data_IF_145102720015
#
_entry.id   IF_145102720015
#
_cell.length_a   1.000
_cell.length_b   1.000
_cell.length_c   1.000
_cell.angle_alpha   90.00
_cell.angle_beta   90.00
_cell.angle_gamma   90.00
#
_symmetry.space_group_name_H-M   'P 1'
#
loop_
_entity.id
_entity.type
_entity.pdbx_description
1 polymer ?
#
# COMPACT_ATOMS: atom_id res chain seq x y z
N UNK A 1 11.87 -65.06 -1.04
CA UNK A 1 11.19 -65.43 -0.20
C UNK A 1 9.80 -64.29 -0.21
N UNK A 2 8.48 -64.61 -1.17
CA UNK A 2 7.60 -63.70 -1.00
C UNK A 2 6.17 -64.31 -0.45
N UNK A 3 5.64 -63.25 0.78
CA UNK A 3 4.67 -63.80 1.54
C UNK A 3 3.83 -62.95 1.30
N UNK A 4 2.44 -63.47 0.50
CA UNK A 4 1.48 -63.26 0.44
C UNK A 4 0.21 -63.30 1.94
N UNK A 5 0.05 -62.33 2.03
CA UNK A 5 -1.28 -63.19 2.98
C UNK A 5 -2.41 -62.06 2.67
N UNK A 6 -3.83 -62.40 2.80
CA UNK A 6 -4.71 -61.76 2.72
C UNK A 6 -5.19 -61.77 4.06
N UNK A 7 -6.50 -60.39 3.87
CA UNK A 7 -7.54 -60.48 4.79
C UNK A 7 -8.68 -59.62 4.32
N UNK A 8 -9.83 -60.01 5.18
CA UNK A 8 -11.18 -60.13 4.15
C UNK A 8 -12.11 -58.89 4.28
N UNK A 9 -12.99 -59.08 3.25
CA UNK A 9 -13.91 -58.15 2.84
C UNK A 9 -14.94 -57.98 3.91
N UNK A 10 -14.82 -57.10 4.36
CA UNK A 10 -16.65 -57.32 4.81
C UNK A 10 -16.58 -55.19 4.58
N UNK A 11 -17.76 -55.34 3.66
CA UNK A 11 -18.84 -54.68 2.54
C UNK A 11 -19.37 -54.45 4.07
N UNK A 12 -19.35 -52.91 4.23
CA UNK A 12 -20.32 -52.26 4.84
C UNK A 12 -20.73 -50.87 4.15
N UNK A 13 -21.84 -50.70 3.31
CA UNK A 13 -22.47 -49.91 2.23
C UNK A 13 -22.49 -48.74 3.11
N UNK A 14 -22.18 -47.86 3.45
CA UNK A 14 -22.56 -46.23 4.26
C UNK A 14 -22.45 -45.50 2.76
N UNK A 15 -23.79 -45.60 1.88
CA UNK A 15 -24.22 -44.04 1.31
C UNK A 15 -24.07 -42.71 1.92
N UNK A 16 -22.74 -42.54 2.14
CA UNK A 16 -22.66 -40.92 2.46
C UNK A 16 -22.48 -40.51 0.59
N UNK A 17 -23.34 -40.11 0.59
CA UNK A 17 -23.29 -38.72 -0.44
C UNK A 17 -22.35 -38.01 -0.51
N UNK A 18 -20.93 -37.90 -1.03
CA UNK A 18 -20.09 -37.34 -1.25
C UNK A 18 -20.59 -35.98 -1.84
N UNK A 19 -21.06 -34.88 -2.10
CA UNK A 19 -21.10 -33.63 -3.12
C UNK A 19 -19.89 -33.97 -3.65
N UNK A 20 -20.37 -34.34 -5.24
CA UNK A 20 -18.38 -34.25 -6.35
C UNK A 20 -18.85 -32.44 -6.03
N UNK A 21 -17.38 -32.60 -5.85
CA UNK A 21 -16.78 -31.75 -5.80
C UNK A 21 -16.54 -30.99 -7.69
N UNK A 22 -17.37 -30.05 -7.77
CA UNK A 22 -17.46 -29.65 -9.09
C UNK A 22 -16.00 -28.96 -9.30
N UNK A 23 -14.72 -29.93 -10.25
CA UNK A 23 -13.69 -28.70 -10.26
C UNK A 23 -13.76 -27.36 -10.30
N UNK A 24 -13.15 -26.38 -9.70
CA UNK A 24 -12.77 -24.93 -9.37
C UNK A 24 -12.03 -24.71 -10.93
N UNK A 25 -12.66 -24.12 -11.91
CA UNK A 25 -11.77 -23.85 -13.13
C UNK A 25 -10.72 -23.08 -12.65
N UNK A 26 -9.48 -23.61 -12.89
CA UNK A 26 -8.34 -22.78 -12.40
C UNK A 26 -8.62 -21.60 -13.44
N UNK A 27 -8.36 -20.51 -12.61
CA UNK A 27 -8.62 -18.73 -13.24
C UNK A 27 -6.79 -18.63 -13.54
N UNK A 28 -7.10 -19.17 -15.33
CA UNK A 28 -5.89 -19.08 -16.25
C UNK A 28 -6.24 -18.27 -17.56
N UNK A 29 -4.78 -17.74 -17.93
CA UNK A 29 -5.09 -17.83 -19.46
C UNK A 29 -4.66 -18.76 -20.19
N UNK A 30 -5.25 -19.26 -21.21
CA UNK A 30 -4.69 -20.27 -22.38
C UNK A 30 -4.81 -19.60 -23.58
N UNK A 31 -3.55 -20.32 -24.36
CA UNK A 31 -4.00 -19.91 -25.43
C UNK A 31 -3.41 -21.06 -26.15
N UNK A 32 -3.90 -21.40 -27.68
CA UNK A 32 -3.54 -22.55 -28.51
C UNK A 32 -3.01 -22.02 -29.71
N UNK A 33 -1.84 -21.84 -30.43
CA UNK A 33 -1.16 -21.21 -31.73
C UNK A 33 -1.23 -22.45 -32.49
N UNK A 34 -1.66 -22.37 -33.75
CA UNK A 34 -1.60 -22.92 -34.68
C UNK A 34 0.04 -22.66 -35.19
N UNK A 35 0.22 -23.26 -36.62
CA UNK A 35 1.59 -23.12 -37.13
C UNK A 35 1.85 -21.56 -38.08
N UNK A 36 0.53 -21.40 -38.45
CA UNK A 36 0.19 -19.76 -39.12
C UNK A 36 0.02 -18.86 -38.29
N UNK A 37 -0.16 -19.38 -37.02
CA UNK A 37 -0.43 -17.76 -35.97
C UNK A 37 0.73 -17.62 -35.66
N UNK A 38 2.26 -18.75 -35.41
CA UNK A 38 3.19 -18.52 -35.02
C UNK A 38 4.26 -17.06 -35.91
N UNK A 39 3.28 -17.11 -37.31
CA UNK A 39 4.35 -16.23 -38.37
C UNK A 39 3.87 -14.63 -37.67
N UNK A 40 3.19 -14.72 -36.93
CA UNK A 40 2.77 -13.04 -36.51
C UNK A 40 3.56 -12.53 -34.99
N UNK A 41 3.72 -13.63 -34.05
CA UNK A 41 4.19 -13.05 -32.83
C UNK A 41 2.96 -12.98 -32.19
N UNK A 42 3.28 -12.50 -30.94
CA UNK A 42 1.76 -12.84 -29.64
C UNK A 42 2.10 -12.86 -28.22
N UNK A 43 1.93 -11.92 -27.43
CA UNK A 43 2.13 -11.39 -26.17
C UNK A 43 1.08 -12.53 -25.32
N UNK A 44 1.09 -13.90 -24.35
CA UNK A 44 0.34 -14.11 -23.39
C UNK A 44 0.71 -13.27 -22.16
N UNK A 45 -0.41 -13.20 -21.64
CA UNK A 45 -0.37 -12.86 -20.22
C UNK A 45 -1.21 -13.13 -19.49
N UNK A 46 -0.43 -12.99 -18.02
CA UNK A 46 -1.88 -13.38 -17.04
C UNK A 46 -2.76 -13.05 -16.71
N UNK A 47 -4.21 -13.29 -15.99
CA UNK A 47 -5.59 -12.23 -16.02
C UNK A 47 -5.61 -10.53 -15.28
N UNK A 48 -4.21 -10.73 -14.40
CA UNK A 48 -3.85 -9.78 -13.98
C UNK A 48 -2.74 -8.51 -14.91
N UNK A 49 -2.30 -8.82 -15.84
CA UNK A 49 -1.61 -8.40 -16.68
C UNK A 49 -0.23 -8.28 -15.81
N UNK A 50 0.37 -8.72 -14.90
CA UNK A 50 1.89 -9.46 -14.35
C UNK A 50 2.97 -9.68 -15.08
N UNK A 51 2.42 -11.17 -15.20
CA UNK A 51 3.32 -11.79 -15.77
C UNK A 51 3.15 -12.14 -17.44
N UNK A 52 3.84 -11.87 -18.02
CA UNK A 52 3.43 -11.74 -19.40
C UNK A 52 4.80 -12.49 -20.33
N UNK A 53 4.24 -13.69 -21.54
CA UNK A 53 5.29 -14.62 -22.04
C UNK A 53 5.07 -13.79 -23.90
N UNK A 54 6.25 -12.81 -23.88
CA UNK A 54 5.86 -12.86 -25.41
C UNK A 54 6.43 -14.11 -26.12
N UNK A 55 5.80 -14.26 -27.21
CA UNK A 55 6.05 -15.35 -28.13
C UNK A 55 6.72 -15.22 -29.58
N UNK A 56 7.54 -14.60 -30.17
CA UNK A 56 7.90 -13.97 -30.98
C UNK A 56 8.22 -14.76 -32.65
N UNK A 57 7.77 -13.78 -33.75
CA UNK A 57 6.94 -14.67 -34.85
C UNK A 57 8.88 -15.80 -35.11
N UNK A 58 7.81 -16.83 -35.68
CA UNK A 58 8.96 -17.60 -36.62
C UNK A 58 9.56 -18.45 -34.86
N UNK A 59 9.29 -17.97 -33.79
CA UNK A 59 9.87 -18.94 -32.80
C UNK A 59 9.66 -20.35 -32.54
N UNK A 60 8.86 -20.69 -32.59
CA UNK A 60 8.26 -21.90 -33.19
C UNK A 60 7.63 -22.31 -34.38
N UNK A 61 8.08 -23.72 -34.71
CA UNK A 61 6.75 -23.79 -35.77
C UNK A 61 6.03 -25.02 -36.13
N UNK A 62 6.01 -25.13 -35.17
CA UNK A 62 4.22 -26.47 -35.03
C UNK A 62 3.60 -25.50 -33.89
N UNK A 63 2.79 -26.55 -33.59
CA UNK A 63 1.16 -25.96 -32.51
C UNK A 63 2.11 -25.70 -31.45
N UNK A 64 1.39 -25.23 -30.44
CA UNK A 64 2.28 -24.28 -29.10
C UNK A 64 0.67 -23.98 -28.40
N UNK A 65 0.84 -24.51 -26.91
CA UNK A 65 -0.26 -24.26 -26.26
C UNK A 65 0.44 -23.90 -25.06
N UNK A 66 0.05 -22.44 -24.58
CA UNK A 66 0.77 -21.58 -23.20
C UNK A 66 -0.40 -21.55 -22.25
N UNK A 67 -0.41 -21.54 -21.37
CA UNK A 67 -1.07 -21.71 -20.21
C UNK A 67 -0.20 -20.72 -19.35
N UNK A 68 -0.91 -19.72 -18.43
CA UNK A 68 -0.90 -19.08 -17.56
C UNK A 68 -1.38 -19.42 -16.50
N UNK A 69 -1.65 -19.89 -15.29
CA UNK A 69 -2.68 -19.95 -14.15
C UNK A 69 -2.03 -19.60 -12.87
N UNK A 70 -3.00 -19.52 -11.63
CA UNK A 70 -2.11 -19.26 -10.45
C UNK A 70 -2.33 -20.93 -10.34
N UNK A 71 -1.13 -21.47 -9.14
CA UNK A 71 -1.24 -23.00 -8.96
C UNK A 71 -2.32 -23.30 -7.81
N UNK A 72 -3.07 -24.95 -7.82
CA UNK A 72 -4.00 -25.02 -6.60
C UNK A 72 -3.05 -24.70 -5.35
N UNK A 73 -1.75 -25.19 -5.42
CA UNK A 73 -0.81 -24.97 -4.27
C UNK A 73 0.55 -24.70 -4.70
N UNK A 74 0.94 -23.21 -4.03
CA UNK A 74 1.94 -22.65 -4.03
C UNK A 74 3.31 -23.45 -3.49
N UNK A 75 4.45 -23.40 -3.65
CA UNK A 75 5.48 -23.95 -2.82
C UNK A 75 5.86 -22.93 -1.89
N UNK A 76 6.21 -23.32 -1.11
CA UNK A 76 7.18 -22.78 0.45
C UNK A 76 8.02 -21.98 -0.29
N UNK A 77 8.14 -20.64 -0.35
CA UNK A 77 9.23 -19.75 -0.47
C UNK A 77 10.35 -19.51 0.74
N UNK A 78 11.26 -19.39 0.51
CA UNK A 78 12.67 -19.85 1.02
C UNK A 78 12.44 -18.56 2.51
N UNK A 79 12.83 -18.72 3.77
CA UNK A 79 12.61 -18.11 4.91
C UNK A 79 13.39 -16.39 4.69
N UNK A 80 14.66 -16.63 3.95
CA UNK A 80 15.31 -15.39 3.88
C UNK A 80 15.25 -14.53 2.58
N UNK A 81 14.32 -14.88 1.81
CA UNK A 81 13.34 -14.20 0.92
C UNK A 81 11.74 -13.64 1.03
N UNK A 82 11.92 -12.10 0.39
CA UNK A 82 10.48 -11.53 0.60
C UNK A 82 10.14 -11.70 -0.69
N UNK A 83 8.30 -11.77 -0.83
CA UNK A 83 7.65 -12.31 -1.97
C UNK A 83 7.57 -11.00 -2.87
N UNK A 84 7.59 -10.84 -3.80
CA UNK A 84 7.56 -9.62 -4.60
C UNK A 84 6.43 -9.37 -6.11
N UNK A 85 6.11 -10.90 -6.22
CA UNK A 85 4.88 -11.24 -7.24
C UNK A 85 4.00 -12.24 -6.54
N UNK A 86 2.69 -13.01 -6.84
CA UNK A 86 2.11 -13.83 -6.99
C UNK A 86 2.60 -15.05 -7.17
N UNK A 87 2.33 -16.36 -6.72
CA UNK A 87 3.25 -17.49 -7.82
C UNK A 87 2.19 -17.92 -9.31
N UNK A 88 2.61 -18.10 -9.88
CA UNK A 88 2.34 -18.04 -11.43
C UNK A 88 2.55 -19.73 -11.81
N UNK A 89 1.85 -20.39 -12.32
CA UNK A 89 1.93 -21.38 -12.50
C UNK A 89 2.04 -21.02 -14.71
N UNK A 90 3.18 -21.36 -15.01
CA UNK A 90 3.77 -21.13 -16.26
C UNK A 90 3.74 -22.97 -17.02
N UNK A 91 2.88 -22.90 -18.34
CA UNK A 91 2.46 -24.09 -18.88
C UNK A 91 2.90 -24.14 -20.55
N UNK A 92 4.06 -24.15 -21.20
CA UNK A 92 4.10 -23.68 -21.87
C UNK A 92 4.13 -25.40 -22.93
N UNK A 93 3.35 -25.85 -23.35
CA UNK A 93 3.69 -26.98 -24.86
C UNK A 93 3.72 -27.12 -26.24
N UNK A 94 4.94 -27.28 -26.17
CA UNK A 94 5.15 -27.50 -27.90
C UNK A 94 5.35 -28.92 -27.79
N UNK A 95 5.05 -29.40 -29.30
CA UNK A 95 4.75 -30.55 -29.74
C UNK A 95 5.35 -31.29 -29.28
N UNK A 96 6.72 -30.92 -29.33
CA UNK A 96 7.96 -32.15 -28.57
C UNK A 96 8.03 -32.36 -27.48
N UNK A 97 8.09 -33.29 -26.58
CA UNK A 97 8.08 -33.41 -25.15
C UNK A 97 9.64 -33.12 -24.91
N UNK A 98 9.95 -32.02 -23.76
CA UNK A 98 11.39 -32.14 -23.02
C UNK A 98 11.30 -30.21 -23.10
N UNK A 99 12.31 -29.74 -22.88
CA UNK A 99 13.49 -28.84 -22.43
C UNK A 99 13.00 -28.07 -23.77
N UNK A 100 12.44 -26.81 -23.99
CA UNK A 100 12.44 -25.95 -25.07
C UNK A 100 13.59 -25.27 -25.78
N UNK A 101 14.04 -25.71 -26.50
CA UNK A 101 15.03 -26.17 -27.82
C UNK A 101 15.52 -24.36 -27.91
N UNK A 102 14.53 -23.28 -27.79
CA UNK A 102 14.64 -22.32 -27.62
C UNK A 102 14.03 -21.78 -26.61
N UNK A 103 14.90 -21.00 -25.87
CA UNK A 103 14.40 -19.88 -24.35
C UNK A 103 13.28 -18.92 -24.72
N UNK A 104 12.62 -18.76 -23.64
CA UNK A 104 11.60 -17.65 -24.02
C UNK A 104 11.61 -16.80 -23.17
N UNK A 105 11.13 -15.43 -23.44
CA UNK A 105 11.64 -14.81 -22.37
C UNK A 105 10.26 -14.39 -21.52
N UNK A 106 10.38 -14.62 -20.34
CA UNK A 106 9.50 -14.16 -19.12
C UNK A 106 9.69 -12.44 -18.73
N UNK A 107 8.20 -11.24 -18.88
CA UNK A 107 8.05 -10.01 -18.26
C UNK A 107 7.48 -10.56 -17.09
N UNK A 108 7.62 -9.42 -15.42
CA UNK A 108 7.04 -9.59 -14.58
C UNK A 108 7.16 -7.91 -14.42
N UNK A 109 6.01 -7.68 -13.98
CA UNK A 109 5.64 -6.42 -13.13
C UNK A 109 5.78 -6.63 -11.74
N UNK A 110 6.39 -5.56 -11.20
CA UNK A 110 6.26 -5.38 -9.49
C UNK A 110 6.75 -3.75 -9.09
N UNK A 111 6.06 -3.21 -8.18
CA UNK A 111 6.31 -1.89 -7.72
C UNK A 111 7.35 -1.84 -6.24
N UNK A 112 8.08 -2.97 -6.30
CA UNK A 112 8.86 -3.02 -5.12
C UNK A 112 10.46 -3.71 -5.65
N UNK A 113 10.55 -3.60 -6.58
CA UNK A 113 11.71 -4.07 -7.41
C UNK A 113 13.01 -3.62 -6.11
N UNK A 114 13.85 -3.86 -5.67
CA UNK A 114 15.29 -3.53 -5.32
C UNK A 114 16.26 -4.34 -5.56
N UNK A 115 17.42 -3.71 -5.61
CA UNK A 115 19.01 -4.56 -5.43
C UNK A 115 18.95 -6.08 -4.79
N UNK A 116 18.83 -6.99 -5.11
CA UNK A 116 18.69 -8.69 -5.08
C UNK A 116 16.87 -9.15 -5.24
N UNK A 117 16.69 -8.12 -5.99
CA UNK A 117 15.19 -8.58 -6.51
C UNK A 117 15.49 -9.80 -8.13
N UNK A 118 14.90 -11.23 -7.73
CA UNK A 118 15.31 -11.95 -8.88
C UNK A 118 13.77 -12.64 -9.37
N UNK A 119 13.73 -13.24 -10.84
CA UNK A 119 12.68 -14.19 -10.93
C UNK A 119 13.07 -15.83 -10.40
N UNK A 120 12.08 -16.58 -9.80
CA UNK A 120 12.77 -17.83 -9.75
C UNK A 120 11.40 -18.76 -10.07
N UNK A 121 12.14 -19.84 -10.46
CA UNK A 121 11.52 -20.88 -10.90
C UNK A 121 11.46 -21.85 -9.81
N UNK A 122 10.47 -22.76 -10.07
CA UNK A 122 10.68 -24.28 -8.98
C UNK A 122 10.97 -25.14 -9.10
N UNK A 123 12.52 -25.44 -9.00
CA UNK A 123 12.87 -27.06 -9.56
C UNK A 123 12.81 -27.81 -8.96
N UNK A 124 11.51 -28.93 -9.62
CA UNK A 124 10.92 -29.61 -9.06
C UNK A 124 11.99 -30.85 -8.60
N UNK A 125 12.95 -31.10 -9.28
CA UNK A 125 13.98 -32.34 -9.34
C UNK A 125 14.89 -31.80 -7.85
N UNK A 126 15.09 -30.61 -7.78
CA UNK A 126 15.77 -29.99 -6.76
C UNK A 126 15.21 -29.90 -5.57
N UNK A 127 13.70 -29.77 -5.60
CA UNK A 127 13.20 -29.48 -4.45
C UNK A 127 13.15 -28.15 -4.05
N UNK A 128 13.75 -26.65 -4.85
CA UNK A 128 13.61 -25.85 -4.26
C UNK A 128 13.77 -24.84 -5.37
N UNK A 129 13.17 -23.67 -4.65
CA UNK A 129 13.59 -22.34 -5.66
C UNK A 129 14.57 -21.83 -6.37
N UNK A 130 15.02 -21.79 -7.40
CA UNK A 130 16.25 -21.61 -8.12
C UNK A 130 16.04 -20.14 -8.64
N UNK A 131 17.05 -19.21 -8.70
CA UNK A 131 17.03 -18.07 -9.62
C UNK A 131 17.52 -18.34 -10.94
N UNK A 132 16.70 -17.42 -11.74
CA UNK A 132 16.48 -17.44 -13.10
C UNK A 132 17.52 -15.83 -13.31
N UNK A 133 18.78 -15.78 -14.10
CA UNK A 133 19.45 -14.88 -14.76
C UNK A 133 18.31 -13.73 -15.04
N UNK A 134 18.41 -12.28 -14.26
CA UNK A 134 17.08 -11.20 -14.67
C UNK A 134 17.60 -10.28 -15.28
N UNK A 135 16.63 -9.32 -16.09
CA UNK A 135 17.17 -8.17 -15.97
C UNK A 135 16.20 -7.20 -15.68
N UNK A 136 16.29 -5.84 -14.95
CA UNK A 136 15.78 -5.25 -13.94
C UNK A 136 15.40 -3.82 -14.74
N UNK A 137 14.64 -3.31 -15.42
CA UNK A 137 14.23 -2.15 -15.03
C UNK A 137 13.64 -1.24 -13.56
N UNK A 138 14.01 -1.30 -12.72
CA UNK A 138 13.65 -0.71 -11.65
C UNK A 138 12.62 0.79 -11.84
N UNK A 139 12.92 1.62 -12.68
CA UNK A 139 11.92 2.58 -12.79
C UNK A 139 10.80 2.47 -13.49
N UNK A 140 10.39 1.18 -14.46
CA UNK A 140 9.35 0.98 -14.87
C UNK A 140 8.67 -0.07 -13.98
N UNK A 141 9.13 -0.59 -12.93
CA UNK A 141 9.03 -1.29 -12.06
C UNK A 141 8.33 -3.38 -12.85
N UNK A 142 9.95 -3.42 -14.09
CA UNK A 142 9.70 -4.75 -14.91
C UNK A 142 10.81 -5.22 -14.35
N UNK A 143 10.59 -6.85 -14.13
CA UNK A 143 11.90 -7.61 -14.50
C UNK A 143 11.81 -8.33 -15.73
N UNK A 144 12.56 -9.28 -16.33
CA UNK A 144 12.77 -9.74 -17.44
C UNK A 144 13.75 -10.95 -17.30
N UNK A 145 13.63 -12.21 -17.55
CA UNK A 145 14.19 -13.12 -17.46
C UNK A 145 14.11 -14.07 -18.48
N UNK A 146 14.97 -15.36 -19.10
CA UNK A 146 14.50 -16.15 -19.94
C UNK A 146 14.98 -17.60 -19.34
N UNK A 147 13.60 -18.27 -20.00
CA UNK A 147 13.36 -19.89 -19.65
C UNK A 147 13.73 -20.84 -20.75
N UNK A 148 13.92 -21.77 -20.58
CA UNK A 148 14.04 -23.44 -21.54
C UNK A 148 13.07 -24.34 -20.86
N UNK A 149 12.21 -24.11 -19.71
CA UNK A 149 11.70 -25.10 -18.79
C UNK A 149 10.38 -24.47 -19.45
N UNK A 150 9.69 -25.39 -20.08
CA UNK A 150 8.35 -25.48 -20.79
C UNK A 150 7.22 -25.57 -19.45
N UNK A 151 7.64 -26.04 -18.44
CA UNK A 151 6.95 -25.96 -17.15
C UNK A 151 7.24 -25.63 -15.69
N UNK A 152 6.65 -24.62 -14.99
CA UNK A 152 6.80 -24.55 -13.52
C UNK A 152 6.47 -23.32 -12.67
N UNK A 153 6.38 -23.21 -11.68
CA UNK A 153 5.99 -22.38 -10.66
C UNK A 153 6.89 -21.32 -10.94
N UNK A 154 6.56 -20.03 -11.16
CA UNK A 154 7.29 -19.06 -11.38
C UNK A 154 6.89 -17.51 -10.50
N UNK A 155 7.69 -17.14 -10.02
CA UNK A 155 7.76 -15.85 -8.82
C UNK A 155 9.11 -14.99 -8.88
N UNK A 156 8.29 -13.75 -8.85
CA UNK A 156 9.58 -12.56 -8.02
C UNK A 156 9.81 -12.51 -6.50
N UNK A 157 11.16 -12.92 -6.25
CA UNK A 157 11.50 -12.72 -4.83
C UNK A 157 12.30 -11.15 -4.48
N UNK A 158 12.58 -11.10 -3.49
CA UNK A 158 13.81 -9.89 -3.22
C UNK A 158 14.47 -10.18 -1.79
N UNK A 159 15.19 -9.30 -1.27
CA UNK A 159 16.00 -9.68 -0.28
C UNK A 159 14.30 -9.49 1.03
N UNK A 160 14.65 -10.75 2.06
CA UNK A 160 13.44 -10.45 2.77
C UNK A 160 13.94 -9.06 3.56
N UNK A 161 12.84 -8.36 3.54
CA UNK A 161 12.77 -6.80 4.14
C UNK A 161 12.66 -7.61 5.71
N UNK A 162 13.90 -7.60 6.68
CA UNK A 162 13.79 -7.80 8.27
C UNK A 162 12.65 -7.44 8.59
N UNK A 163 11.80 -8.02 9.02
CA UNK A 163 10.68 -7.89 9.89
C UNK A 163 11.12 -7.73 11.37
N UNK A 164 11.85 -6.37 11.64
CA UNK A 164 12.19 -5.99 12.65
C UNK A 164 10.92 -5.90 13.78
N UNK A 165 11.03 -7.29 14.68
CA UNK A 165 10.39 -7.36 15.54
C UNK A 165 10.54 -6.69 16.52
N UNK A 166 9.27 -5.33 16.68
CA UNK A 166 9.70 -4.34 17.52
C UNK A 166 8.57 -5.06 18.33
N UNK A 167 9.29 -5.81 19.83
CA UNK A 167 8.49 -6.09 20.99
C UNK A 167 7.64 -5.20 21.07
N UNK A 168 6.39 -5.32 21.81
CA UNK A 168 5.55 -4.77 22.16
C UNK A 168 4.72 -3.74 21.04
N UNK A 169 4.70 -4.11 20.10
CA UNK A 169 3.86 -3.17 19.41
C UNK A 169 2.22 -3.26 19.24
N UNK A 170 1.31 -2.52 19.91
CA UNK A 170 -0.06 -2.85 20.32
C UNK A 170 -1.03 -2.73 19.12
N UNK A 171 -0.71 -1.78 18.12
CA UNK A 171 -0.64 -1.60 17.15
C UNK A 171 -1.28 -2.37 15.71
N UNK A 172 -2.56 -2.12 15.54
CA UNK A 172 -3.36 -3.24 14.93
C UNK A 172 -2.55 -4.05 13.21
N UNK A 173 -2.14 -2.02 13.25
CA UNK A 173 -1.41 -2.08 11.80
C UNK A 173 -0.07 -1.02 12.12
N UNK A 174 1.08 -1.60 10.96
CA UNK A 174 2.32 0.00 11.42
C UNK A 174 3.23 -0.68 10.04
N UNK A 175 3.80 0.20 9.70
CA UNK A 175 4.81 0.66 8.95
C UNK A 175 6.03 1.57 9.04
N UNK A 176 6.65 1.10 8.26
CA UNK A 176 8.18 1.57 8.05
C UNK A 176 8.74 2.05 6.41
N UNK A 177 8.91 3.39 6.20
CA UNK A 177 8.82 3.30 4.71
C UNK A 177 10.84 4.71 4.48
N UNK A 178 11.22 4.15 3.79
CA UNK A 178 12.47 5.06 3.65
C UNK A 178 11.71 6.17 2.95
N UNK A 179 11.96 7.79 3.11
CA UNK A 179 11.22 9.18 2.72
C UNK A 179 11.65 9.32 1.18
N UNK A 180 13.15 8.66 0.86
CA UNK A 180 13.73 8.96 -0.46
C UNK A 180 13.36 7.95 -1.34
N UNK A 181 13.48 6.80 -0.92
CA UNK A 181 13.08 5.40 -1.99
C UNK A 181 12.05 5.22 -2.31
N UNK A 182 11.26 5.47 -0.90
CA UNK A 182 9.98 4.83 -0.73
C UNK A 182 9.78 3.14 -0.75
N UNK A 183 11.27 2.71 -0.10
CA UNK A 183 11.29 1.50 0.09
C UNK A 183 10.54 0.77 1.59
N UNK A 184 9.70 0.17 1.81
CA UNK A 184 8.98 -0.17 2.42
C UNK A 184 10.12 -1.31 3.48
N UNK A 185 10.43 -0.46 4.74
CA UNK A 185 11.62 -0.93 6.01
C UNK A 185 10.70 -2.59 6.82
N UNK A 186 9.98 -1.77 7.04
CA UNK A 186 9.12 -2.45 8.33
C UNK A 186 7.53 -2.49 7.74
N UNK A 187 6.79 -3.56 8.43
CA UNK A 187 5.28 -3.83 8.66
C UNK A 187 4.53 -4.69 9.08
N UNK A 188 3.69 -4.17 9.73
CA UNK A 188 2.71 -5.42 10.70
C UNK A 188 1.16 -5.25 10.44
N UNK A 189 0.28 -6.63 9.21
CA UNK A 189 -0.94 -5.83 8.98
C UNK A 189 -1.13 -5.21 8.21
N UNK A 190 0.30 -4.46 7.09
CA UNK A 190 0.43 -3.75 6.61
C UNK A 190 -1.09 -3.12 5.67
N UNK A 191 -1.52 -4.26 5.11
CA UNK A 191 -2.24 -4.17 3.98
C UNK A 191 -3.90 -4.46 4.27
N UNK A 192 -4.15 -4.36 5.74
CA UNK A 192 -5.62 -4.48 6.46
C UNK A 192 -6.29 -3.02 6.30
N UNK A 193 -7.46 -2.89 6.21
CA UNK A 193 -8.12 -1.87 5.30
C UNK A 193 -9.06 -1.26 6.92
N UNK A 194 -8.35 -0.33 7.82
CA UNK A 194 -8.96 -0.34 8.95
C UNK A 194 -9.33 1.42 8.84
N UNK A 195 -10.15 1.94 9.59
CA UNK A 195 -10.26 3.05 10.03
C UNK A 195 -9.41 4.42 10.40
N UNK A 196 -8.87 5.46 9.66
CA UNK A 196 -8.08 6.10 9.98
C UNK A 196 -7.82 7.60 10.87
N UNK A 197 -8.86 7.95 11.06
CA UNK A 197 -9.34 9.05 11.92
C UNK A 197 -8.48 10.28 10.90
N UNK A 198 -8.39 11.36 12.16
CA UNK A 198 -7.56 12.35 11.71
C UNK A 198 -6.17 12.14 10.29
N UNK A 199 -6.13 10.89 10.20
CA UNK A 199 -5.24 10.94 9.21
C UNK A 199 -5.67 11.12 7.94
N UNK A 200 -7.00 11.32 8.06
CA UNK A 200 -7.35 11.84 6.09
C UNK A 200 -7.70 13.05 5.98
N UNK A 201 -6.91 13.83 7.33
CA UNK A 201 -6.62 15.57 6.89
C UNK A 201 -5.54 15.47 5.67
N UNK A 202 -4.42 14.32 6.05
CA UNK A 202 -3.35 14.26 5.49
C UNK A 202 -3.36 14.52 3.53
N UNK A 203 -4.80 13.54 3.66
CA UNK A 203 -5.84 13.60 1.65
C UNK A 203 -6.40 15.20 1.82
N UNK A 204 -6.82 15.66 2.63
CA UNK A 204 -7.07 17.08 3.01
C UNK A 204 -6.65 17.99 2.20
N UNK A 205 -5.67 18.37 2.99
CA UNK A 205 -4.32 18.92 2.59
C UNK A 205 -3.53 18.61 1.50
N UNK A 206 -3.55 17.63 0.62
CA UNK A 206 -3.18 17.41 -0.80
C UNK A 206 -4.13 17.87 -1.49
N UNK A 207 -5.67 17.99 -1.28
CA UNK A 207 -6.96 18.03 -2.17
C UNK A 207 -6.58 19.72 -2.04
N UNK A 208 -6.97 20.39 -0.97
CA UNK A 208 -7.11 21.89 -0.73
C UNK A 208 -5.45 22.64 -1.75
N UNK A 209 -4.39 21.73 -1.40
CA UNK A 209 -3.23 22.23 -2.20
C UNK A 209 -3.41 22.36 -3.40
N UNK A 210 -4.17 21.54 -4.44
CA UNK A 210 -4.32 21.58 -5.70
C UNK A 210 -5.17 23.22 -5.89
N UNK A 211 -5.69 23.57 -5.27
CA UNK A 211 -6.75 24.80 -5.49
C UNK A 211 -6.18 25.93 -4.63
N UNK A 212 -5.49 25.86 -3.07
CA UNK A 212 -4.69 26.87 -2.56
C UNK A 212 -5.73 28.52 -3.20
N UNK A 213 -6.66 28.56 -2.93
CA UNK A 213 -7.11 30.21 -3.27
C UNK A 213 -6.27 31.29 -2.47
N UNK A 214 -5.17 31.21 -1.76
CA UNK A 214 -4.49 32.40 -1.62
C UNK A 214 -4.46 32.30 0.04
N UNK A 215 -3.40 32.34 0.88
CA UNK A 215 -3.10 32.26 2.44
C UNK A 215 -3.47 33.50 2.88
N UNK A 216 -4.09 34.35 2.39
CA UNK A 216 -4.24 35.90 3.30
C UNK A 216 -6.31 35.78 2.83
N UNK A 217 -6.62 34.87 1.67
CA UNK A 217 -7.87 35.10 1.24
C UNK A 217 -8.21 34.78 2.94
N UNK A 218 -9.31 35.36 3.11
CA UNK A 218 -10.64 35.06 4.26
C UNK A 218 -11.83 34.56 4.01
N UNK A 219 -12.02 33.80 5.04
CA UNK A 219 -13.08 32.57 5.39
C UNK A 219 -13.90 32.92 6.55
N UNK A 220 -15.08 32.81 6.34
CA UNK A 220 -16.34 33.46 7.25
C UNK A 220 -16.87 31.77 7.48
N UNK A 221 -16.49 31.53 8.97
CA UNK A 221 -16.91 30.69 9.65
C UNK A 221 -18.25 30.45 9.76
N UNK A 222 -18.53 29.00 8.87
CA UNK A 222 -20.09 28.56 8.95
C UNK A 222 -20.95 27.34 9.84
N UNK A 223 -22.31 27.95 10.16
CA UNK A 223 -22.51 26.78 10.93
C UNK A 223 -22.40 25.02 10.71
N UNK A 224 -22.12 25.10 9.70
CA UNK A 224 -21.43 23.77 9.07
C UNK A 224 -20.54 23.14 9.40
N UNK A 225 -19.48 23.83 9.27
CA UNK A 225 -18.07 23.85 9.65
C UNK A 225 -18.10 23.28 10.96
N UNK A 226 -18.91 23.02 12.46
CA UNK A 226 -18.89 22.32 13.60
C UNK A 226 -19.66 21.57 13.44
N UNK A 227 -18.74 20.61 13.14
CA UNK A 227 -18.69 18.81 12.74
C UNK A 227 -18.64 18.39 13.89
N UNK A 228 -18.22 18.84 15.12
CA UNK A 228 -17.79 18.09 16.64
C UNK A 228 -16.70 17.66 16.37
N UNK A 229 -16.23 17.07 17.52
CA UNK A 229 -14.74 16.24 17.74
C UNK A 229 -13.72 17.85 17.79
N UNK A 230 -12.03 17.52 17.78
CA UNK A 230 -11.47 18.39 17.93
C UNK A 230 -11.58 20.10 17.10
N UNK A 231 -11.66 21.03 17.83
CA UNK A 231 -12.13 21.99 17.14
C UNK A 231 -11.53 23.38 17.55
N UNK A 232 -10.98 24.32 16.59
CA UNK A 232 -10.34 26.03 17.04
C UNK A 232 -11.93 26.49 17.34
N UNK A 233 -10.84 27.10 18.85
CA UNK A 233 -11.60 28.04 19.25
C UNK A 233 -12.55 29.61 18.80
N UNK A 234 -12.83 29.12 17.39
CA UNK A 234 -14.10 30.34 16.91
C UNK A 234 -15.18 29.99 16.91
N UNK A 235 -16.00 31.27 16.33
CA UNK A 235 -17.40 30.66 16.04
C UNK A 235 -18.04 31.14 15.21
N UNK A 236 -19.54 30.82 14.63
CA UNK A 236 -19.87 30.90 13.74
C UNK A 236 -19.89 32.51 13.50
N UNK A 237 -19.92 32.70 12.20
CA UNK A 237 -19.80 34.42 11.70
C UNK A 237 -18.32 34.76 11.84
N UNK A 238 -17.40 34.42 12.63
CA UNK A 238 -16.16 34.86 12.52
C UNK A 238 -15.47 34.72 11.14
N UNK A 239 -14.24 35.37 11.16
CA UNK A 239 -13.79 35.84 9.81
C UNK A 239 -12.12 35.12 10.24
N UNK A 240 -11.69 33.87 9.70
CA UNK A 240 -10.55 33.19 9.72
C UNK A 240 -9.64 33.32 8.59
N UNK A 241 -8.49 33.38 8.64
CA UNK A 241 -7.55 33.00 7.37
C UNK A 241 -7.36 32.04 6.77
N UNK A 242 -7.19 31.48 5.32
CA UNK A 242 -7.20 30.57 4.80
C UNK A 242 -5.58 29.58 5.72
N UNK A 243 -4.62 30.45 6.03
CA UNK A 243 -3.29 30.08 6.89
C UNK A 243 -3.84 29.59 7.93
N UNK A 244 -4.44 30.31 8.52
CA UNK A 244 -5.23 30.12 9.96
C UNK A 244 -5.93 28.77 9.90
N UNK A 245 -6.55 28.26 9.15
CA UNK A 245 -7.70 27.60 9.21
C UNK A 245 -6.57 26.04 8.19
N UNK A 246 -5.50 26.48 7.56
CA UNK A 246 -4.53 25.43 7.35
C UNK A 246 -3.18 24.76 8.47
N UNK A 247 -3.29 25.75 8.92
CA UNK A 247 -2.23 25.44 10.25
C UNK A 247 -3.17 24.57 11.44
N UNK A 248 -4.19 25.82 11.82
CA UNK A 248 -5.12 24.86 12.93
C UNK A 248 -5.61 23.24 12.43
N UNK A 249 -5.95 23.29 11.63
CA UNK A 249 -5.88 21.35 10.71
C UNK A 249 -4.44 20.68 11.03
N UNK A 250 -3.65 21.00 10.70
CA UNK A 250 -2.08 20.13 10.91
C UNK A 250 -1.65 20.09 12.31
N UNK A 251 -2.13 21.61 13.18
CA UNK A 251 -1.28 21.14 14.50
C UNK A 251 -2.51 20.80 15.56
N UNK A 252 -3.75 22.10 15.32
CA UNK A 252 -4.69 21.10 16.63
C UNK A 252 -5.63 20.00 16.03
N UNK A 253 -5.35 19.21 14.59
CA UNK A 253 -6.32 18.54 14.00
C UNK A 253 -7.90 19.40 13.79
N UNK A 254 -7.95 20.15 14.09
CA UNK A 254 -9.29 20.82 13.75
C UNK A 254 -10.39 20.39 12.98
N UNK A 255 -11.70 20.18 13.27
CA UNK A 255 -12.49 19.60 12.07
C UNK A 255 -13.12 20.78 11.74
N UNK A 256 -13.28 21.73 12.19
CA UNK A 256 -14.16 22.98 12.02
C UNK A 256 -12.92 23.61 10.97
N UNK A 257 -12.11 24.07 11.83
CA UNK A 257 -11.23 24.77 10.43
C UNK A 257 -10.81 23.62 9.24
N UNK A 258 -10.87 22.56 9.13
CA UNK A 258 -10.55 21.34 7.87
C UNK A 258 -12.16 22.08 6.96
N UNK A 259 -13.13 21.75 7.75
CA UNK A 259 -14.48 21.73 6.93
C UNK A 259 -14.42 23.31 6.26
N UNK A 260 -14.10 24.35 6.92
CA UNK A 260 -13.76 25.96 6.32
C UNK A 260 -12.52 26.02 5.48
N UNK A 261 -11.15 25.04 5.86
CA UNK A 261 -10.66 24.77 4.99
C UNK A 261 -10.99 24.40 3.38
N UNK A 262 -11.82 23.53 3.22
CA UNK A 262 -12.66 22.47 2.24
C UNK A 262 -13.20 23.53 1.55
N UNK A 263 -14.02 24.54 1.86
CA UNK A 263 -14.95 25.40 1.28
C UNK A 263 -14.06 26.34 0.46
N UNK A 264 -13.27 26.61 1.35
CA UNK A 264 -12.46 28.03 1.21
C UNK A 264 -12.52 27.71 -0.49
N UNK A 265 -11.58 26.41 -0.94
CA UNK A 265 -11.19 26.20 -2.49
C UNK A 265 -12.15 26.69 -3.30
N UNK A 266 -13.50 26.55 -3.02
CA UNK A 266 -14.89 27.02 -4.06
C UNK A 266 -15.47 25.77 -4.06
N UNK A 267 -15.19 25.16 -4.00
CA UNK A 267 -15.92 23.78 -4.29
C UNK A 267 -17.03 23.20 -3.11
N UNK A 268 -17.92 23.05 -3.34
CA UNK A 268 -19.12 22.40 -1.88
C UNK A 268 -18.07 20.85 -1.33
N UNK A 269 -18.66 20.55 -0.32
CA UNK A 269 -17.99 19.41 0.56
C UNK A 269 -17.99 18.00 0.02
N UNK A 270 -19.23 17.93 -0.82
CA UNK A 270 -19.23 16.40 -1.79
C UNK A 270 -18.27 16.85 -2.63
N UNK A 271 -18.14 17.78 -3.82
CA UNK A 271 -17.12 18.02 -4.54
C UNK A 271 -15.44 17.61 -4.20
N UNK A 272 -15.30 18.33 -2.90
CA UNK A 272 -14.19 18.14 -2.49
C UNK A 272 -13.55 16.72 -2.21
N UNK A 273 -14.94 16.48 -1.40
CA UNK A 273 -14.67 14.56 -0.93
C UNK A 273 -14.58 14.04 -2.40
N UNK A 274 -15.51 14.31 -3.58
CA UNK A 274 -14.96 13.59 -4.56
C UNK A 274 -13.46 13.80 -5.26
N UNK A 275 -12.93 15.04 -5.19
CA UNK A 275 -11.72 15.04 -5.18
C UNK A 275 -10.49 14.80 -4.49
N UNK A 276 -10.81 14.18 -3.50
CA UNK A 276 -9.84 13.55 -2.20
C UNK A 276 -9.90 11.96 -3.00
N UNK A 277 -11.01 11.57 -3.07
CA UNK A 277 -11.25 10.40 -4.07
C UNK A 277 -10.77 9.87 -5.27
N UNK A 278 -11.19 11.08 -6.48
CA UNK A 278 -10.06 11.27 -7.40
C UNK A 278 -8.51 10.92 -6.86
N UNK A 279 -7.87 11.36 -6.09
CA UNK A 279 -6.46 11.85 -6.05
C UNK A 279 -6.41 10.39 -5.39
N UNK A 280 -6.43 9.65 -4.43
CA UNK A 280 -5.70 8.34 -3.71
C UNK A 280 -6.55 7.27 -5.87
N UNK A 281 -7.57 7.30 -6.08
CA UNK A 281 -7.39 6.45 -7.09
C UNK A 281 -5.95 6.78 -8.44
N UNK A 282 -6.07 8.30 -8.53
CA UNK A 282 -4.83 8.69 -9.59
C UNK A 282 -3.26 8.32 -9.07
N UNK A 283 -3.03 7.69 -7.47
CA UNK A 283 -2.15 7.42 -6.78
C UNK A 283 -1.78 5.70 -6.48
N UNK A 284 -3.09 4.94 -7.39
CA UNK A 284 -2.88 4.13 -7.75
C UNK A 284 -3.44 3.06 -5.86
N UNK A 285 -4.04 3.84 -5.01
CA UNK A 285 -4.74 3.14 -3.87
C UNK A 285 -5.69 2.72 -4.15
N UNK A 286 -5.69 1.64 -4.03
CA UNK A 286 -7.22 1.09 -4.30
C UNK A 286 -8.25 0.98 -2.83
N UNK A 287 -7.40 0.56 -1.78
CA UNK A 287 -8.29 0.40 -0.50
C UNK A 287 -8.22 1.98 0.83
N UNK A 288 -8.16 2.85 -0.14
CA UNK A 288 -8.44 4.24 0.24
C UNK A 288 -9.39 4.68 0.34
N UNK A 289 -10.42 5.49 1.11
CA UNK A 289 -11.72 5.41 0.84
C UNK A 289 -12.29 6.85 1.30
N UNK A 290 -12.61 7.63 1.24
CA UNK A 290 -13.43 9.15 1.85
C UNK A 290 -14.34 9.30 1.65
N UNK A 291 -15.44 9.27 3.03
CA UNK A 291 -16.47 9.71 2.99
C UNK A 291 -16.54 11.80 2.96
N UNK A 292 -16.07 12.18 4.25
CA UNK A 292 -15.74 13.45 4.68
C UNK A 292 -14.37 13.49 4.69
N UNK A 293 -14.44 15.27 4.87
CA UNK A 293 -12.79 16.01 4.90
C UNK A 293 -11.72 15.75 6.20
N UNK A 294 -12.79 15.13 7.05
CA UNK A 294 -12.17 15.39 8.99
C UNK A 294 -11.37 14.14 9.05
N UNK A 295 -11.95 13.07 8.60
CA UNK A 295 -11.38 11.62 9.88
C UNK A 295 -12.76 11.80 10.97
N UNK A 296 -14.05 11.97 10.94
CA UNK A 296 -14.87 11.49 11.87
C UNK A 296 -15.42 10.29 11.77
N UNK A 297 -15.71 10.01 10.35
CA UNK A 297 -16.23 9.12 10.05
C UNK A 297 -15.47 7.57 9.69
N UNK A 298 -16.04 6.65 10.50
CA UNK A 298 -15.62 5.31 10.19
C UNK A 298 -15.29 4.78 8.95
N UNK A 299 -16.34 5.20 7.73
CA UNK A 299 -15.99 4.59 6.68
C UNK A 299 -14.94 5.33 5.55
N UNK A 300 -14.15 6.70 6.72
CA UNK A 300 -12.83 6.86 6.12
C UNK A 300 -11.27 6.05 6.58
N UNK A 301 -11.07 5.53 5.59
CA UNK A 301 -10.34 4.28 5.63
C UNK A 301 -9.44 4.15 4.55
N UNK A 302 -7.58 3.81 5.27
CA UNK A 302 -7.15 3.21 4.24
C UNK A 302 -6.28 2.02 5.12
N UNK A 303 -5.05 1.34 3.86
CA UNK A 303 -4.24 0.81 4.77
C UNK A 303 -3.01 1.60 5.33
N UNK A 304 -2.23 0.28 6.19
CA UNK A 304 -0.88 1.22 6.31
C UNK A 304 -0.15 1.61 5.05
N UNK A 305 0.19 0.71 3.98
CA UNK A 305 0.90 0.74 3.01
C UNK A 305 0.51 1.95 1.80
N UNK A 306 -1.10 2.21 2.15
CA UNK A 306 -1.13 3.48 1.37
C UNK A 306 -1.21 4.52 1.74
N UNK A 307 -1.62 4.16 3.14
CA UNK A 307 -1.25 6.24 3.86
C UNK A 307 0.22 6.98 4.04
N UNK A 308 1.12 5.17 3.69
CA UNK A 308 2.71 5.62 3.92
C UNK A 308 2.57 6.46 2.46
N UNK A 309 2.25 6.00 1.26
CA UNK A 309 2.59 6.40 0.06
C UNK A 309 1.81 8.47 -0.19
N UNK A 310 0.87 8.17 0.86
CA UNK A 310 0.04 9.48 1.23
C UNK A 310 0.74 10.29 2.30
N UNK A 311 1.62 10.43 2.94
CA UNK A 311 2.28 10.62 3.97
C UNK A 311 3.63 11.13 3.55
N UNK A 312 4.24 10.68 2.72
CA UNK A 312 5.49 10.78 2.36
C UNK A 312 5.05 11.72 0.86
N UNK A 313 3.83 11.85 0.59
CA UNK A 313 3.38 12.62 -0.74
C UNK A 313 3.32 13.86 -0.14
N UNK A 314 2.64 14.16 1.04
CA UNK A 314 2.40 15.16 1.38
C UNK A 314 3.06 15.67 2.39
N UNK A 315 4.42 14.97 2.91
CA UNK A 315 5.23 16.23 3.81
C UNK A 315 6.65 16.16 2.38
N UNK A 316 6.42 16.64 1.27
CA UNK A 316 7.42 16.99 0.54
C UNK A 316 7.03 18.33 0.11
N UNK A 317 6.11 18.63 0.86
CA UNK A 317 5.66 20.08 0.91
C UNK A 317 6.20 21.17 2.29
N UNK A 318 6.75 22.18 2.15
CA UNK A 318 7.45 22.79 3.00
C UNK A 318 6.30 23.49 4.01
N UNK A 319 5.30 24.02 3.49
CA UNK A 319 4.61 24.78 4.18
C UNK A 319 3.78 23.33 5.32
N UNK A 320 3.55 22.29 4.87
CA UNK A 320 3.26 21.30 5.22
C UNK A 320 3.77 20.86 6.33
N UNK A 321 5.32 20.41 5.91
CA UNK A 321 6.44 20.28 7.20
C UNK A 321 6.32 21.43 8.26
N UNK A 322 6.39 22.24 7.79
CA UNK A 322 5.81 23.74 8.80
C UNK A 322 5.09 23.74 9.67
N UNK A 323 3.54 23.86 9.21
CA UNK A 323 2.85 23.46 10.14
C UNK A 323 2.52 22.49 11.16
N UNK A 324 2.83 21.43 10.15
CA UNK A 324 2.72 19.95 11.05
C UNK A 324 3.82 19.86 12.11
N UNK A 325 4.84 20.44 12.24
CA UNK A 325 6.04 20.91 13.51
C UNK A 325 5.76 21.70 14.10
N UNK A 326 4.69 22.81 13.61
CA UNK A 326 4.84 24.23 14.74
C UNK A 326 4.08 23.90 16.25
N UNK A 327 4.63 23.85 17.19
CA UNK A 327 4.51 23.25 18.75
C UNK A 327 3.03 24.22 18.81
N UNK A 328 3.03 25.38 18.57
CA UNK A 328 2.09 26.43 19.52
C UNK A 328 1.75 27.36 18.16
N UNK A 329 0.77 27.42 17.66
CA UNK A 329 -0.02 27.94 16.60
C UNK A 329 -0.95 29.21 17.44
N UNK A 330 -0.66 30.14 17.03
CA UNK A 330 -1.48 31.56 17.40
C UNK A 330 -2.70 32.00 16.49
N UNK A 331 -4.01 31.92 16.96
CA UNK A 331 -5.21 32.42 15.72
C UNK A 331 -5.51 33.78 16.38
N UNK A 332 -5.77 34.61 15.41
CA UNK A 332 -6.53 35.85 15.71
C UNK A 332 -7.71 36.54 14.73
N UNK A 333 -8.99 36.01 14.77
CA UNK A 333 -9.77 36.36 13.75
C UNK A 333 -9.67 37.87 13.44
N UNK A 334 -9.82 37.50 11.99
CA UNK A 334 -9.82 39.31 11.39
C UNK A 334 -11.11 39.66 12.06
N UNK A 335 -10.02 40.97 12.51
CA UNK A 335 -11.39 42.39 13.31
C UNK A 335 -11.59 41.65 14.59
N UNK A 336 -10.77 40.34 15.26
CA UNK A 336 -11.37 40.11 16.54
C UNK A 336 -10.32 40.76 17.55
N UNK A 337 -10.69 40.73 19.13
CA UNK A 337 -9.88 41.09 19.55
C UNK A 337 -9.20 39.85 20.68
N UNK A 338 -9.83 38.39 20.40
CA UNK A 338 -8.98 37.66 21.11
C UNK A 338 -8.46 36.56 20.36
N UNK A 339 -7.80 35.85 21.09
CA UNK A 339 -6.33 35.29 20.63
C UNK A 339 -6.86 33.68 20.69
N UNK A 340 -6.21 32.79 19.81
CA UNK A 340 -6.31 31.63 20.84
C UNK A 340 -5.12 30.71 20.25
N UNK A 341 -4.78 30.10 21.07
CA UNK A 341 -3.62 29.12 20.99
C UNK A 341 -3.31 27.61 20.74
N UNK A 342 -3.19 26.99 19.94
CA UNK A 342 -3.79 26.05 19.29
C UNK A 342 -2.45 25.31 19.50
N UNK A 343 -2.28 24.07 20.33
CA UNK A 343 -1.39 23.25 20.77
C UNK A 343 -1.32 22.42 19.48
N UNK A 344 0.13 21.50 19.44
CA UNK A 344 0.33 20.48 18.49
C UNK A 344 -0.07 19.67 19.02
N UNK A 345 -1.05 18.36 18.46
CA UNK A 345 -1.10 17.05 18.77
C UNK A 345 0.47 16.25 18.65
N UNK A 346 0.95 15.96 17.97
CA UNK A 346 2.16 15.36 17.89
C UNK A 346 2.85 15.97 18.64
N UNK A 347 2.87 16.82 19.52
CA UNK A 347 3.90 17.37 20.84
C UNK A 347 4.94 16.17 21.23
N UNK A 348 4.41 15.44 21.81
CA UNK A 348 4.86 14.14 22.60
C UNK A 348 6.06 13.44 21.47
N UNK A 349 5.62 13.83 20.21
CA UNK A 349 7.16 13.32 18.81
C UNK A 349 8.15 14.46 18.61
N UNK A 350 7.20 15.90 18.70
CA UNK A 350 8.31 16.83 18.74
C UNK A 350 9.39 17.08 20.27
N UNK A 351 8.97 16.44 21.11
CA UNK A 351 9.84 16.29 22.49
C UNK A 351 10.83 15.50 22.66
N UNK A 352 10.55 14.45 21.60
CA UNK A 352 11.85 13.16 21.49
C UNK A 352 13.42 13.57 20.88
N UNK A 353 13.94 13.75 20.73
CA UNK A 353 15.51 13.54 20.30
C UNK A 353 15.53 12.69 18.91
N UNK A 354 14.55 13.42 17.91
CA UNK A 354 14.19 13.44 16.81
C UNK A 354 14.40 14.79 15.57
N UNK A 355 15.05 14.75 14.93
CA UNK A 355 14.17 15.63 13.66
C UNK A 355 13.19 15.42 12.93
N UNK A 356 11.80 15.93 13.95
CA UNK A 356 10.62 15.26 12.89
C UNK A 356 10.36 16.55 11.60
N UNK A 357 9.96 16.19 10.60
CA UNK A 357 10.10 16.75 9.79
C UNK A 357 8.43 16.39 8.74
N UNK A 358 7.69 16.09 9.86
CA UNK A 358 6.52 15.57 9.20
C UNK A 358 5.63 14.92 10.56
N UNK A 359 4.30 14.90 11.19
CA UNK A 359 3.58 14.40 11.95
C UNK A 359 2.01 14.80 11.98
N UNK A 360 1.36 13.77 12.01
CA UNK A 360 -0.03 13.68 12.07
C UNK A 360 -0.56 12.61 13.21
N UNK A 361 -1.41 12.97 14.18
CA UNK A 361 -2.29 11.96 15.10
C UNK A 361 -3.79 11.85 14.17
N UNK A 362 -3.96 10.49 15.19
CA UNK A 362 -5.61 10.51 14.70
C UNK A 362 -6.43 9.82 16.24
N UNK A 363 -7.18 9.88 16.09
CA UNK A 363 -8.26 8.92 17.40
C UNK A 363 -9.91 8.99 16.87
N UNK A 364 -10.34 7.87 17.37
CA UNK A 364 -11.76 7.89 17.13
C UNK A 364 -11.85 6.51 17.83
N UNK A 365 -13.43 6.34 18.19
CA UNK A 365 -13.26 4.65 19.00
C UNK A 365 -13.01 3.72 18.41
N UNK A 366 -13.51 3.72 16.93
CA UNK A 366 -13.43 3.04 15.56
C UNK A 366 -12.00 2.60 15.17
N UNK A 367 -11.17 3.64 15.27
CA UNK A 367 -9.94 3.81 14.50
C UNK A 367 -8.49 3.61 15.40
N UNK A 368 -8.90 3.45 16.86
CA UNK A 368 -8.01 3.19 18.27
C UNK A 368 -7.15 5.21 17.47
N UNK A 369 -5.67 4.44 18.43
CA UNK A 369 -4.49 5.51 18.54
C UNK A 369 -4.20 5.37 17.12
N UNK A 370 -4.20 6.41 15.88
CA UNK A 370 -3.09 5.97 14.66
C UNK A 370 -2.45 7.38 15.01
N UNK A 371 -1.17 7.45 14.37
CA UNK A 371 -0.17 8.18 13.90
C UNK A 371 1.09 8.28 13.28
N UNK A 372 1.28 8.73 11.94
CA UNK A 372 2.33 9.14 11.21
C UNK A 372 3.23 10.12 11.33
N UNK A 373 4.51 9.57 11.89
CA UNK A 373 5.41 10.85 11.76
C UNK A 373 6.94 10.34 10.57
N UNK A 374 7.07 11.59 10.05
CA UNK A 374 8.36 11.40 9.27
C UNK A 374 9.96 12.35 10.36
N UNK A 375 10.74 11.71 10.32
CA UNK A 375 11.87 11.95 10.96
C UNK A 375 13.10 11.48 10.60
N UNK A 376 14.25 12.58 10.65
CA UNK A 376 15.78 12.56 10.13
C UNK A 376 16.40 12.45 11.18
N UNK A 377 17.19 11.62 10.92
CA UNK A 377 19.05 11.55 11.74
C UNK A 377 20.01 11.90 10.34
N UNK A 378 21.02 12.59 10.55
CA UNK A 378 22.16 12.59 9.74
C UNK A 378 21.68 12.85 8.06
N UNK A 379 21.91 11.77 7.39
CA UNK A 379 21.53 11.95 5.67
C UNK A 379 20.22 10.75 5.85
N UNK A 380 20.16 10.42 6.49
CA UNK A 380 18.60 9.24 6.32
C UNK A 380 17.51 9.46 6.83
N UNK A 381 16.18 9.58 6.27
CA UNK A 381 15.15 10.14 6.65
C UNK A 381 14.13 9.19 6.49
N UNK A 382 13.24 8.62 7.14
CA UNK A 382 12.25 7.60 7.49
C UNK A 382 11.18 8.25 7.92
N UNK A 383 9.67 7.35 7.43
CA UNK A 383 8.49 7.56 7.70
C UNK A 383 8.13 6.20 8.27
N UNK A 384 7.45 6.77 9.67
CA UNK A 384 7.06 5.19 10.44
C UNK A 384 5.38 6.19 10.99
N UNK A 385 4.42 4.67 10.68
CA UNK A 385 3.06 4.80 11.30
C UNK A 385 2.37 3.78 11.67
N UNK A 386 1.22 3.90 12.34
CA UNK A 386 0.37 3.13 12.83
C UNK A 386 -0.68 3.45 13.46
N UNK A 387 -1.56 2.34 13.03
CA UNK A 387 -3.44 2.20 13.15
C UNK A 387 -3.48 1.38 14.27
N UNK A 388 -4.43 1.88 15.15
CA UNK A 388 -5.40 1.07 15.59
C UNK A 388 -4.49 0.66 16.97
N UNK A 389 -3.58 1.73 17.63
CA UNK A 389 -2.74 0.98 19.05
C UNK A 389 -4.48 1.68 20.27
N UNK A 390 -4.22 0.51 20.71
CA UNK A 390 -5.09 0.51 22.20
C UNK A 390 -5.14 0.91 23.12
N UNK A 391 -4.46 2.25 22.97
CA UNK A 391 -3.79 3.09 24.11
C UNK A 391 -2.80 4.00 23.64
N UNK A 392 -2.98 5.05 24.26
CA UNK A 392 -2.03 6.51 23.95
C UNK A 392 -0.26 5.94 23.58
N UNK A 393 0.18 5.23 23.25
CA UNK A 393 1.36 4.09 23.02
C UNK A 393 2.24 4.14 21.47
N UNK A 394 1.06 4.78 20.80
CA UNK A 394 0.99 5.39 18.78
C UNK A 394 2.10 6.09 19.24
N UNK A 395 2.73 6.74 20.04
CA UNK A 395 3.81 7.68 20.22
C UNK A 395 5.05 7.13 20.90
N UNK A 396 5.19 6.09 21.58
CA UNK A 396 6.54 5.36 21.88
C UNK A 396 6.63 4.08 20.82
N UNK A 397 6.01 3.54 20.33
CA UNK A 397 5.18 2.80 19.00
C UNK A 397 6.36 3.12 17.80
N UNK A 398 5.51 4.65 17.21
CA UNK A 398 6.30 5.01 16.09
C UNK A 398 7.37 5.91 16.66
N UNK A 399 7.68 6.21 17.84
CA UNK A 399 9.30 6.58 18.36
C UNK A 399 10.54 5.32 18.17
N UNK A 400 9.87 4.02 18.46
CA UNK A 400 10.48 3.00 18.74
C UNK A 400 10.72 3.05 17.52
N UNK A 401 9.55 2.15 16.16
CA UNK A 401 9.82 2.34 15.11
C UNK A 401 11.00 3.50 14.19
N UNK A 402 11.06 4.82 14.65
CA UNK A 402 11.83 5.44 14.05
C UNK A 402 13.37 5.26 14.09
N UNK A 403 13.46 5.16 15.66
CA UNK A 403 14.63 5.12 16.57
C UNK A 403 15.17 3.79 16.04
N UNK A 404 14.70 2.79 15.99
CA UNK A 404 15.66 1.57 15.27
C UNK A 404 16.03 1.62 13.63
N UNK A 405 15.39 2.29 12.90
CA UNK A 405 15.45 2.56 11.11
C UNK A 405 16.20 4.03 11.16
N UNK A 406 16.73 4.60 12.34
CA UNK A 406 17.35 6.00 11.73
C UNK A 406 18.59 6.15 12.16
#
# INVERSE_FOLDING_TARGET
>A
MIKFCRFSLAIIICLLFIPVAQAAESTGVFVDFNAKALEKGYTVCSSDNIFCVPVLPKQFKNKLSVRISLPDLAQIIPDDKGTLSQVYLLDFKPEYKGMLKTPVVLTLKSNNLTEGSGVYFFDTCKNKWRELESEIDYKKGIIKTKTTFPYGQIVVLGPKVKSVDVDGLTAESALVMDKDTGEIIFTKNSKEVLPIASLTKLTSILTFLDYNPGWDKTVVMEKGDFVGGASLWVKEGDVVTVKDLFYSTLVGSTNNATMALARSTGLSISEFVAKMNQKVISLGLKNTHFVEPTGLDERNVSTAEELGVIARKVFQNMDVVKASTTRWYKVTPVGGELSYWVKNTSMKMLDKDLYVTGSKTGWTHEAGYCLVTQAKKDNHEVLALVMGAAITKNYEEVYSLLKKNL
#
